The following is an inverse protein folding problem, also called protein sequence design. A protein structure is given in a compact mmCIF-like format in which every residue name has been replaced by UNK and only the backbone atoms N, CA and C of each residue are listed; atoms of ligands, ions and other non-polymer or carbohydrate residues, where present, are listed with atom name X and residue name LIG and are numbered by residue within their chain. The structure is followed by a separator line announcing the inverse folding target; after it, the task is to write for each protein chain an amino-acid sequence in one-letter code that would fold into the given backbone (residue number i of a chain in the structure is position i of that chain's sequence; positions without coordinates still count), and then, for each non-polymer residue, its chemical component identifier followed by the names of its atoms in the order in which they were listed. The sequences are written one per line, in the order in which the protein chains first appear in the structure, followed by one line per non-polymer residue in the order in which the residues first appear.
data_IF_847883422718
#
_entry.id   IF_847883422718
#
_cell.length_a   1.000
_cell.length_b   1.000
_cell.length_c   1.000
_cell.angle_alpha   90.00
_cell.angle_beta   90.00
_cell.angle_gamma   90.00
#
_symmetry.space_group_name_H-M   'P 1'
#
loop_
_entity.id
_entity.type
_entity.pdbx_description
1 polymer ?
#
# COMPACT_ATOMS: atom_id res chain seq x y z
N UNK A 1 -7.01 -1.08 -22.68
CA UNK A 1 -6.03 -1.27 -21.92
C UNK A 1 -5.72 -0.91 -20.53
N UNK A 2 -6.57 0.25 -19.62
CA UNK A 2 -6.24 0.60 -18.50
C UNK A 2 -6.94 -0.43 -17.93
N UNK A 3 -8.31 -1.18 -18.29
CA UNK A 3 -8.86 -2.32 -17.47
C UNK A 3 -8.01 -3.47 -17.29
N UNK A 4 -6.95 -3.90 -18.34
CA UNK A 4 -6.09 -4.75 -18.23
C UNK A 4 -4.78 -4.54 -17.28
N UNK A 5 -4.51 -3.48 -17.39
CA UNK A 5 -3.21 -3.22 -16.30
C UNK A 5 -3.82 -3.26 -15.15
N UNK A 6 -5.40 -3.05 -14.35
CA UNK A 6 -5.51 -3.32 -13.29
C UNK A 6 -5.92 -4.38 -12.76
N UNK A 7 -6.32 -5.09 -13.83
CA UNK A 7 -6.35 -6.45 -13.79
C UNK A 7 -5.14 -7.27 -13.51
N UNK A 8 -4.07 -7.35 -14.28
CA UNK A 8 -2.95 -7.59 -14.11
C UNK A 8 -1.75 -7.27 -12.76
N UNK A 9 -2.43 -5.80 -12.10
CA UNK A 9 -1.78 -5.59 -11.41
C UNK A 9 -2.44 -5.86 -9.93
N UNK A 10 -3.73 -6.40 -10.10
CA UNK A 10 -4.79 -6.48 -8.86
C UNK A 10 -4.15 -8.18 -8.95
N UNK A 11 -3.87 -9.07 -9.84
CA UNK A 11 -3.02 -10.43 -10.36
C UNK A 11 -1.89 -10.54 -9.78
N UNK A 12 -1.08 -9.21 -10.11
CA UNK A 12 0.50 -9.69 -9.42
C UNK A 12 0.23 -9.40 -7.95
N UNK A 13 -0.13 -8.39 -7.03
CA UNK A 13 -0.40 -8.00 -6.08
C UNK A 13 -1.20 -9.23 -4.99
N UNK A 14 -2.28 -9.43 -6.40
CA UNK A 14 -2.70 -11.32 -5.76
C UNK A 14 -1.33 -12.16 -5.63
N UNK A 15 -0.72 -12.25 -6.73
CA UNK A 15 0.47 -12.81 -7.07
C UNK A 15 1.44 -12.92 -5.95
N UNK A 16 1.77 -11.60 -5.62
CA UNK A 16 2.65 -11.20 -4.14
C UNK A 16 2.18 -11.58 -3.13
N UNK A 17 1.50 -11.91 -2.26
CA UNK A 17 0.00 -12.56 -1.80
C UNK A 17 0.13 -13.73 -1.78
N UNK A 18 0.10 -14.34 -3.24
CA UNK A 18 -0.66 -15.72 -3.26
C UNK A 18 0.83 -16.58 -3.44
N UNK A 19 0.61 -17.96 -2.54
CA UNK A 19 1.46 -18.92 -2.48
C UNK A 19 1.60 -19.80 -3.02
N UNK A 20 0.79 -20.10 -3.68
CA UNK A 20 1.05 -21.47 -4.63
C UNK A 20 1.93 -21.03 -6.00
N UNK A 21 1.74 -19.78 -6.06
CA UNK A 21 2.96 -19.38 -7.48
C UNK A 21 4.23 -19.92 -6.68
N UNK A 22 4.85 -18.85 -5.33
CA UNK A 22 5.94 -18.88 -4.96
C UNK A 22 6.91 -20.12 -5.10
N UNK A 23 5.95 -21.52 -4.94
CA UNK A 23 6.96 -22.89 -5.10
C UNK A 23 7.08 -23.22 -6.44
N UNK A 24 6.24 -22.79 -7.42
CA UNK A 24 6.32 -23.11 -8.91
C UNK A 24 7.81 -21.85 -9.12
N UNK A 25 8.09 -20.94 -8.71
CA UNK A 25 9.27 -19.84 -8.46
C UNK A 25 10.42 -20.60 -7.95
N UNK A 26 10.44 -21.65 -7.35
CA UNK A 26 11.88 -22.34 -6.96
C UNK A 26 12.72 -22.60 -8.20
N UNK A 27 12.12 -23.09 -8.96
CA UNK A 27 12.74 -22.96 -10.53
C UNK A 27 12.53 -22.34 -11.87
N UNK A 28 12.16 -20.97 -11.30
CA UNK A 28 12.04 -19.75 -12.41
C UNK A 28 13.00 -19.29 -13.49
N UNK A 29 13.11 -19.37 -14.32
CA UNK A 29 14.59 -18.46 -15.83
C UNK A 29 13.73 -17.46 -15.34
N UNK A 30 14.98 -16.20 -15.67
CA UNK A 30 14.80 -14.94 -15.51
C UNK A 30 13.67 -14.47 -16.27
N UNK A 31 12.75 -14.08 -16.17
CA UNK A 31 11.65 -13.13 -16.57
C UNK A 31 12.19 -12.37 -17.68
N UNK A 32 11.56 -12.55 -18.91
CA UNK A 32 11.34 -12.29 -19.91
C UNK A 32 11.80 -10.50 -20.12
N UNK A 33 12.46 -9.69 -20.63
CA UNK A 33 12.25 -8.37 -20.50
C UNK A 33 11.07 -8.19 -21.13
N UNK A 34 10.49 -7.28 -20.55
CA UNK A 34 8.73 -6.62 -21.26
C UNK A 34 9.15 -5.78 -22.29
N UNK A 35 8.94 -6.06 -23.31
CA UNK A 35 9.33 -5.85 -24.93
C UNK A 35 7.72 -4.58 -25.09
N UNK A 36 8.07 -3.47 -25.27
CA UNK A 36 7.53 -2.50 -25.82
C UNK A 36 6.64 -2.42 -27.08
N UNK A 37 5.59 -2.43 -27.23
CA UNK A 37 5.20 -1.80 -28.85
C UNK A 37 5.72 -0.56 -28.63
N UNK A 38 6.30 0.32 -29.61
CA UNK A 38 6.23 1.75 -29.17
C UNK A 38 5.47 2.50 -29.66
N UNK A 39 4.16 2.31 -29.31
CA UNK A 39 2.89 3.08 -29.97
C UNK A 39 2.49 3.22 -27.97
N UNK A 40 2.61 2.65 -26.91
CA UNK A 40 1.74 2.99 -25.62
C UNK A 40 2.50 4.01 -24.97
N UNK A 41 1.86 5.56 -24.70
CA UNK A 41 1.97 6.89 -24.11
C UNK A 41 2.65 6.19 -22.57
N UNK A 42 4.03 6.45 -21.72
CA UNK A 42 3.78 6.42 -20.60
C UNK A 42 3.11 7.05 -19.34
N UNK A 43 2.87 6.40 -18.44
CA UNK A 43 1.49 6.70 -17.58
C UNK A 43 2.16 7.60 -16.89
N UNK A 44 3.13 6.81 -16.16
CA UNK A 44 4.03 8.22 -14.88
C UNK A 44 4.69 9.05 -15.88
N UNK A 45 5.13 10.58 -15.83
CA UNK A 45 5.69 11.54 -16.62
C UNK A 45 6.66 12.22 -15.42
N UNK A 46 8.15 11.92 -15.41
CA UNK A 46 9.24 12.56 -14.74
C UNK A 46 8.87 13.12 -13.39
N UNK A 47 8.33 11.60 -12.72
CA UNK A 47 7.87 12.13 -11.17
C UNK A 47 9.30 11.83 -10.36
N UNK A 48 9.51 12.79 -9.48
CA UNK A 48 10.94 13.07 -9.09
C UNK A 48 10.27 13.26 -7.53
N UNK A 49 10.37 12.19 -6.32
CA UNK A 49 10.17 11.63 -5.00
C UNK A 49 10.93 11.33 -4.33
N UNK A 50 10.80 12.11 -3.18
CA UNK A 50 11.84 11.51 -2.18
C UNK A 50 11.11 11.46 -0.62
N UNK A 51 10.90 10.39 -0.63
CA UNK A 51 10.24 9.72 0.79
C UNK A 51 11.08 9.31 1.92
N UNK A 52 11.04 10.21 3.01
CA UNK A 52 12.13 9.99 4.11
C UNK A 52 11.64 8.93 4.90
N UNK A 53 12.54 8.08 5.73
CA UNK A 53 12.24 7.09 6.32
C UNK A 53 11.33 7.30 7.57
N UNK A 54 10.27 6.34 7.74
CA UNK A 54 9.28 6.13 8.70
C UNK A 54 8.22 7.47 8.37
N UNK A 55 8.14 8.24 7.27
CA UNK A 55 7.04 9.13 7.01
C UNK A 55 5.77 7.83 6.30
N UNK A 56 4.55 8.48 6.76
CA UNK A 56 3.39 7.97 6.08
C UNK A 56 2.84 8.81 5.37
N UNK A 57 2.70 8.58 4.06
CA UNK A 57 2.33 9.35 3.07
C UNK A 57 1.28 9.15 2.06
N UNK A 58 0.37 9.76 2.59
CA UNK A 58 -1.29 9.66 1.83
C UNK A 58 -0.85 9.45 0.28
N UNK A 59 -1.49 9.37 -0.85
CA UNK A 59 -1.47 9.21 -2.03
C UNK A 59 -2.82 9.57 -2.83
N UNK A 60 -3.26 10.59 -3.31
CA UNK A 60 -4.20 11.27 -3.80
C UNK A 60 -4.09 11.54 -5.28
N UNK A 61 -5.30 11.78 -5.54
CA UNK A 61 -5.24 12.09 -7.15
C UNK A 61 -6.66 11.78 -8.21
N UNK A 62 -6.99 12.39 -8.54
CA UNK A 62 -8.73 11.83 -9.39
C UNK A 62 -8.06 10.29 -10.07
N UNK A 63 -9.50 9.35 -10.63
CA UNK A 63 -8.93 8.34 -11.10
C UNK A 63 -8.37 8.48 -12.10
N UNK A 64 -7.42 7.76 -12.76
CA UNK A 64 -6.13 7.87 -13.93
C UNK A 64 -5.14 8.54 -13.62
N UNK A 65 -4.64 9.30 -12.83
CA UNK A 65 -3.51 10.19 -12.19
C UNK A 65 -2.63 9.37 -12.13
N UNK A 66 -2.40 8.14 -12.05
CA UNK A 66 -1.45 7.35 -12.02
C UNK A 66 -0.94 6.58 -10.60
N UNK A 67 -1.75 6.79 -9.93
CA UNK A 67 -1.70 6.17 -8.33
C UNK A 67 -1.10 5.09 -8.34
N UNK A 68 -1.90 3.67 -8.99
CA UNK A 68 -1.74 2.64 -9.19
C UNK A 68 -0.63 2.44 -9.78
N UNK A 69 -0.42 3.24 -10.70
CA UNK A 69 1.18 2.79 -11.75
C UNK A 69 2.49 3.48 -11.28
N UNK A 70 2.24 4.17 -9.96
CA UNK A 70 3.49 4.67 -8.99
C UNK A 70 3.58 3.34 -7.76
N UNK A 71 2.56 2.55 -7.62
CA UNK A 71 2.74 1.57 -7.12
C UNK A 71 3.43 0.35 -7.68
N UNK A 72 2.57 0.10 -9.00
CA UNK A 72 3.24 -0.81 -10.07
C UNK A 72 5.14 -0.47 -9.94
N UNK A 73 5.39 0.54 -10.41
CA UNK A 73 7.07 0.85 -10.29
C UNK A 73 7.61 0.64 -9.23
N UNK A 74 7.22 0.97 -8.11
CA UNK A 74 7.62 0.65 -6.46
C UNK A 74 8.03 -0.80 -6.78
N UNK A 75 7.04 -1.45 -7.01
CA UNK A 75 7.03 -3.39 -6.54
C UNK A 75 7.95 -4.01 -8.25
N UNK A 76 8.32 -3.11 -9.56
CA UNK A 76 8.78 -3.51 -10.34
C UNK A 76 7.59 -4.15 -10.90
N UNK A 77 6.73 -3.80 -11.62
CA UNK A 77 5.62 -4.36 -12.37
C UNK A 77 5.48 -4.31 -13.44
N UNK A 78 5.14 -2.87 -13.92
CA UNK A 78 5.73 -2.41 -14.98
C UNK A 78 7.08 -1.74 -15.42
N UNK A 79 7.52 -1.86 -16.74
CA UNK A 79 8.68 -0.97 -16.88
C UNK A 79 8.86 0.31 -16.22
N UNK A 80 10.18 0.64 -16.06
CA UNK A 80 10.75 2.07 -15.28
C UNK A 80 11.27 2.38 -16.39
N UNK A 81 11.29 3.30 -16.97
CA UNK A 81 12.14 4.41 -17.28
C UNK A 81 12.47 5.11 -15.83
N UNK A 82 13.54 5.42 -15.72
CA UNK A 82 14.90 5.65 -14.66
C UNK A 82 15.04 4.72 -13.52
N UNK A 83 15.03 5.64 -12.56
CA UNK A 83 15.25 4.68 -11.13
C UNK A 83 14.32 5.09 -10.02
N UNK A 84 14.46 3.72 -9.14
CA UNK A 84 13.95 3.45 -7.84
C UNK A 84 14.83 2.88 -7.21
N UNK A 85 14.55 4.28 -5.96
CA UNK A 85 16.10 3.61 -5.03
C UNK A 85 15.23 3.67 -3.74
N UNK A 86 15.95 2.12 -3.08
CA UNK A 86 15.20 1.89 -1.53
C UNK A 86 16.47 1.99 -0.79
N UNK A 87 16.63 2.89 0.58
CA UNK A 87 18.12 2.84 1.11
C UNK A 87 19.16 2.92 0.68
N UNK A 88 19.26 4.00 -0.81
CA UNK A 88 20.73 4.31 -1.44
C UNK A 88 21.10 2.94 -2.49
N UNK A 89 20.42 2.23 -2.56
CA UNK A 89 19.85 1.25 -3.38
C UNK A 89 19.25 1.20 -4.51
N UNK A 90 19.72 1.50 -5.83
CA UNK A 90 18.73 1.32 -7.25
C UNK A 90 18.35 -0.19 -6.99
N UNK A 91 16.79 -0.22 -7.04
CA UNK A 91 16.03 -1.48 -7.28
C UNK A 91 16.47 -2.30 -8.37
N UNK A 92 16.45 -1.44 -9.52
CA UNK A 92 17.04 -1.87 -10.98
C UNK A 92 17.98 -3.41 -11.33
N UNK A 93 18.81 -3.33 -10.08
CA UNK A 93 20.06 -3.86 -9.94
C UNK A 93 19.77 -5.13 -8.90
N UNK A 94 18.47 -5.36 -8.15
CA UNK A 94 18.44 -6.13 -7.45
C UNK A 94 17.23 -7.58 -8.30
N UNK A 95 17.13 -8.30 -7.54
CA UNK A 95 16.39 -9.53 -8.08
C UNK A 95 15.23 -9.58 -7.71
N UNK A 96 14.14 -9.86 -8.55
CA UNK A 96 12.72 -9.11 -8.27
C UNK A 96 12.07 -9.76 -6.78
N UNK A 97 12.51 -11.00 -6.86
CA UNK A 97 11.96 -11.98 -5.77
C UNK A 97 12.74 -11.13 -3.90
N UNK A 98 13.98 -10.31 -4.04
CA UNK A 98 14.40 -9.66 -3.28
C UNK A 98 13.78 -8.43 -3.02
N UNK A 99 13.51 -7.40 -3.49
CA UNK A 99 13.31 -6.31 -3.61
C UNK A 99 11.73 -6.94 -2.97
N UNK A 100 11.05 -7.38 -3.59
CA UNK A 100 9.45 -7.54 -2.91
C UNK A 100 9.24 -8.27 -2.29
N UNK A 101 10.28 -9.41 -1.43
CA UNK A 101 10.15 -9.43 0.25
C UNK A 101 10.57 -8.27 0.87
N UNK A 102 11.20 -7.45 0.43
CA UNK A 102 11.13 -6.41 1.72
C UNK A 102 10.38 -4.94 1.60
N UNK A 103 8.75 -5.45 0.60
CA UNK A 103 7.48 -4.57 0.55
C UNK A 103 6.34 -5.09 0.67
N UNK A 104 5.78 -4.70 1.79
CA UNK A 104 4.78 -5.47 2.38
C UNK A 104 3.65 -4.24 1.61
N UNK A 105 2.17 -5.10 1.08
CA UNK A 105 1.17 -4.51 0.72
C UNK A 105 0.06 -5.26 1.08
N UNK A 106 -0.77 -4.26 1.72
CA UNK A 106 -2.71 -4.45 2.00
C UNK A 106 -3.48 -3.79 0.96
N UNK A 107 -3.79 -4.85 -0.09
CA UNK A 107 -4.72 -4.35 -1.04
C UNK A 107 -6.20 -4.49 -0.91
N UNK A 108 -6.74 -3.35 -1.45
CA UNK A 108 -8.37 -2.64 -1.44
C UNK A 108 -9.26 -4.13 -1.54
N UNK A 109 -8.73 -5.03 -1.61
CA UNK A 109 -9.52 -6.94 -2.17
C UNK A 109 -8.57 -7.41 -1.30
N UNK A 110 -8.79 -7.99 -0.12
CA UNK A 110 -7.76 -9.34 0.35
C UNK A 110 -8.21 -10.51 -0.23
N UNK A 111 -7.17 -10.85 -0.30
CA UNK A 111 -7.57 -12.79 -1.32
C UNK A 111 -6.78 -13.35 -0.18
N UNK A 112 -7.40 -14.37 -0.12
CA UNK A 112 -7.66 -15.44 1.16
C UNK A 112 -7.51 -17.02 -0.08
N UNK A 113 -6.36 -18.08 0.17
CA UNK A 113 -6.57 -19.23 -0.19
C UNK A 113 -8.01 -20.34 0.55
N UNK A 114 -8.11 -20.95 -0.32
CA UNK A 114 -8.90 -22.38 0.70
C UNK A 114 -8.07 -23.09 0.92
N UNK A 115 -7.40 -23.15 2.30
CA UNK A 115 -6.27 -23.78 2.80
C UNK A 115 -6.48 -23.76 4.18
N UNK A 116 -5.50 -23.82 5.25
CA UNK A 116 -5.54 -23.50 6.38
C UNK A 116 -5.25 -21.99 6.79
N UNK A 117 -5.63 -21.40 8.01
CA UNK A 117 -5.19 -20.08 8.08
C UNK A 117 -3.50 -20.16 8.41
N UNK A 118 -2.77 -21.12 9.06
CA UNK A 118 -1.65 -21.60 8.67
C UNK A 118 -1.16 -21.07 7.87
N UNK A 119 -1.23 -21.42 6.92
CA UNK A 119 -0.64 -21.46 5.29
C UNK A 119 -1.48 -20.11 4.76
N UNK A 120 -2.07 -19.36 4.83
CA UNK A 120 -2.71 -18.29 4.46
C UNK A 120 -1.56 -17.20 5.02
N UNK A 121 -1.45 -17.59 6.35
CA UNK A 121 -0.25 -16.70 7.22
C UNK A 121 1.52 -16.53 6.74
N UNK A 122 1.83 -18.00 6.96
CA UNK A 122 3.09 -18.37 6.43
C UNK A 122 2.92 -19.80 5.60
N UNK A 123 3.17 -19.31 4.12
CA UNK A 123 2.86 -20.57 3.54
C UNK A 123 4.44 -21.42 3.45
N UNK A 124 5.60 -20.61 3.90
CA UNK A 124 6.92 -21.24 3.81
C UNK A 124 7.32 -21.64 5.09
N UNK A 125 6.27 -22.11 5.84
CA UNK A 125 6.36 -22.62 6.99
C UNK A 125 8.29 -21.70 8.07
N UNK A 126 8.57 -20.57 7.37
CA UNK A 126 9.21 -19.81 7.83
C UNK A 126 9.36 -19.19 9.17
N UNK A 127 8.04 -19.54 9.89
CA UNK A 127 7.55 -19.27 11.12
C UNK A 127 6.66 -19.73 12.04
N UNK A 128 7.18 -20.33 13.35
CA UNK A 128 6.96 -20.79 14.41
C UNK A 128 5.36 -20.47 14.54
N UNK A 129 4.12 -21.79 15.52
CA UNK A 129 3.07 -21.01 15.93
C UNK A 129 3.05 -19.94 16.56
N UNK A 130 4.02 -19.44 17.73
CA UNK A 130 3.75 -18.80 18.97
C UNK A 130 4.17 -17.58 17.85
N UNK A 131 4.69 -17.68 16.88
CA UNK A 131 4.62 -16.28 16.29
C UNK A 131 3.38 -15.59 15.31
N UNK A 132 2.97 -17.27 14.52
CA UNK A 132 1.59 -16.53 14.12
C UNK A 132 0.28 -16.16 14.86
N UNK A 133 0.23 -16.95 16.11
CA UNK A 133 -0.48 -16.98 17.01
C UNK A 133 -0.03 -14.95 18.03
N UNK A 134 0.89 -14.35 17.90
CA UNK A 134 1.45 -13.51 17.93
C UNK A 134 1.01 -12.08 17.13
N UNK A 135 0.98 -12.46 15.50
CA UNK A 135 0.63 -11.70 14.55
C UNK A 135 -0.88 -11.48 14.50
N UNK A 136 -2.00 -12.52 14.85
CA UNK A 136 -2.97 -12.82 15.21
C UNK A 136 -3.40 -12.40 16.18
N UNK A 137 -2.91 -11.90 17.23
CA UNK A 137 -3.04 -11.00 18.69
C UNK A 137 -3.11 -9.19 18.13
N UNK A 138 -1.76 -9.20 17.33
CA UNK A 138 -1.62 -8.02 17.65
C UNK A 138 -2.56 -7.53 15.93
N UNK A 139 -3.58 -7.75 15.67
CA UNK A 139 -4.32 -7.79 14.53
C UNK A 139 -5.75 -7.84 14.99
N UNK A 140 -5.71 -8.41 16.24
CA UNK A 140 -7.30 -8.67 16.66
C UNK A 140 -8.11 -9.46 16.76
N UNK A 141 -7.80 -10.56 15.98
CA UNK A 141 -7.97 -11.82 14.85
C UNK A 141 -7.81 -12.98 15.68
N UNK A 142 -7.15 -13.25 16.65
CA UNK A 142 -6.67 -14.54 17.43
C UNK A 142 -8.05 -14.81 18.14
N UNK A 143 -9.22 -14.12 18.22
CA UNK A 143 -10.19 -14.66 18.82
C UNK A 143 -11.60 -15.26 17.43
N UNK A 144 -11.01 -14.74 16.48
CA UNK A 144 -12.07 -15.67 15.26
C UNK A 144 -11.38 -16.22 14.59
N UNK A 145 -9.91 -17.11 15.15
CA UNK A 145 -9.55 -18.11 14.43
C UNK A 145 -9.27 -19.03 15.43
N UNK A 146 -9.98 -19.96 15.42
CA UNK A 146 -10.68 -21.47 16.59
C UNK A 146 -9.00 -22.38 16.30
N UNK A 147 -8.11 -22.12 15.25
CA UNK A 147 -7.28 -23.09 15.29
C UNK A 147 -6.28 -22.47 14.09
N UNK A 148 -4.87 -22.75 13.86
CA UNK A 148 -4.17 -22.58 12.54
C UNK A 148 -4.75 -23.57 11.73
N UNK A 149 -4.96 -24.30 11.60
CA UNK A 149 -5.26 -25.66 11.04
C UNK A 149 -7.04 -25.40 10.65
N UNK A 150 -7.46 -24.45 10.77
CA UNK A 150 -8.93 -23.93 10.45
C UNK A 150 -8.61 -23.66 9.19
N UNK A 151 -9.87 -24.20 8.50
CA UNK A 151 -9.90 -23.99 6.66
C UNK A 151 -10.79 -22.85 6.32
N UNK A 152 -9.99 -21.81 5.67
CA UNK A 152 -10.30 -21.22 4.97
C UNK A 152 -10.92 -21.37 3.83
N UNK A 153 -12.43 -21.31 3.80
CA UNK A 153 -13.35 -21.46 2.76
C UNK A 153 -13.05 -20.59 1.00
N UNK A 154 -13.29 -21.11 -0.12
CA UNK A 154 -12.80 -20.37 -1.50
C UNK A 154 -13.44 -19.00 -1.23
N UNK A 155 -11.76 -17.96 -1.70
CA UNK A 155 -11.69 -16.65 -1.44
C UNK A 155 -12.05 -15.86 -0.17
N UNK A 156 -11.72 -17.12 1.25
CA UNK A 156 -12.14 -16.74 2.40
C UNK A 156 -13.73 -15.86 2.56
N UNK A 157 -14.64 -16.77 1.78
CA UNK A 157 -16.09 -16.33 2.07
C UNK A 157 -16.88 -16.65 3.66
N UNK A 158 -15.85 -17.80 4.47
CA UNK A 158 -16.73 -18.00 5.95
C UNK A 158 -15.65 -16.88 6.61
N UNK A 159 -14.99 -15.40 6.34
CA UNK A 159 -14.44 -14.25 7.16
C UNK A 159 -15.20 -12.98 6.60
N UNK A 160 -15.22 -12.37 7.29
CA UNK A 160 -15.81 -10.60 6.80
C UNK A 160 -14.78 -10.27 6.29
N UNK A 161 -14.85 -9.10 5.09
CA UNK A 161 -14.35 -8.24 4.82
C UNK A 161 -13.41 -7.50 5.68
N UNK A 162 -13.50 -7.23 6.72
CA UNK A 162 -12.80 -6.79 7.96
C UNK A 162 -11.87 -7.43 7.97
N UNK A 163 -12.35 -9.01 8.74
CA UNK A 163 -11.50 -10.35 9.00
C UNK A 163 -10.06 -10.67 7.89
N UNK A 164 -10.87 -10.30 6.70
CA UNK A 164 -9.62 -11.03 5.53
C UNK A 164 -8.59 -9.31 5.03
N UNK A 165 -8.95 -8.54 5.80
CA UNK A 165 -7.95 -7.17 5.99
C UNK A 165 -7.03 -7.48 6.77
N UNK A 166 -7.61 -8.33 8.22
CA UNK A 166 -6.49 -8.59 9.47
C UNK A 166 -5.78 -9.28 8.87
N UNK A 167 -6.31 -10.42 8.18
CA UNK A 167 -5.37 -11.34 7.64
C UNK A 167 -4.07 -10.87 7.04
N UNK A 168 -4.31 -10.18 6.16
CA UNK A 168 -3.17 -9.28 5.06
C UNK A 168 -2.31 -8.38 6.14
N UNK A 169 -2.98 -8.09 7.20
CA UNK A 169 -1.93 -7.24 8.01
C UNK A 169 -1.29 -7.86 9.16
N UNK A 170 -2.20 -9.38 9.75
CA UNK A 170 -0.96 -10.23 10.15
C UNK A 170 0.08 -10.58 9.31
N UNK A 171 0.22 -11.17 7.91
CA UNK A 171 0.77 -11.23 7.03
C UNK A 171 1.73 -9.93 7.23
N UNK A 172 2.06 -9.17 6.61
CA UNK A 172 2.88 -7.72 7.40
C UNK A 172 3.63 -7.48 8.17
N UNK A 173 2.90 -7.89 9.35
CA UNK A 173 3.63 -7.85 10.74
C UNK A 173 4.49 -9.19 10.91
N UNK A 174 4.01 -10.49 10.37
CA UNK A 174 5.00 -11.28 10.50
C UNK A 174 6.03 -10.75 9.78
N UNK A 175 6.08 -10.34 8.51
CA UNK A 175 7.35 -10.38 7.25
C UNK A 175 8.11 -8.73 7.91
N UNK A 176 7.48 -8.31 8.79
CA UNK A 176 8.31 -7.40 9.28
C UNK A 176 9.27 -6.03 8.29
N UNK A 177 8.73 -6.06 7.69
CA UNK A 177 8.99 -5.15 6.52
C UNK A 177 9.06 -3.68 6.42
N UNK A 178 9.88 -2.60 6.37
CA UNK A 178 10.18 -1.39 6.92
C UNK A 178 9.09 -0.38 5.53
N UNK A 179 8.98 -1.41 4.75
CA UNK A 179 7.71 -0.55 3.84
C UNK A 179 6.70 -1.02 3.27
N UNK A 180 6.07 -0.53 4.15
CA UNK A 180 3.91 -0.81 3.63
C UNK A 180 2.88 0.13 2.85
N UNK A 181 2.68 -0.63 1.75
CA UNK A 181 1.78 0.09 0.93
C UNK A 181 0.63 -0.46 1.22
N UNK A 182 -0.44 0.43 1.60
CA UNK A 182 -1.97 0.35 1.83
C UNK A 182 -2.84 0.94 0.51
N UNK A 183 -3.19 -0.30 0.08
CA UNK A 183 -4.21 0.22 -1.11
C UNK A 183 -5.43 0.37 -1.07
N UNK A 184 -6.17 1.58 -0.67
CA UNK A 184 -7.32 1.68 0.09
C UNK A 184 -7.44 1.39 1.35
N UNK A 185 -6.92 1.94 2.27
CA UNK A 185 -6.98 1.48 3.59
C UNK A 185 -8.51 1.88 3.87
N UNK A 186 -8.69 0.97 4.80
CA UNK A 186 -10.15 1.04 5.37
C UNK A 186 -10.23 1.81 6.64
N UNK A 187 -11.14 2.20 7.17
CA UNK A 187 -11.17 2.66 8.49
C UNK A 187 -10.82 1.25 10.07
N UNK A 188 -10.18 0.22 9.57
CA UNK A 188 -10.42 -0.79 10.67
C UNK A 188 -8.87 -1.22 10.27
N UNK A 189 -8.26 -0.63 9.83
CA UNK A 189 -6.31 -0.99 9.52
C UNK A 189 -6.17 0.46 9.74
N UNK A 190 -5.93 0.26 11.58
CA UNK A 190 -5.22 1.74 12.02
C UNK A 190 -3.78 1.52 11.50
N UNK A 191 -3.20 1.93 11.03
CA UNK A 191 -1.49 1.45 11.32
C UNK A 191 -1.01 2.27 11.96
N UNK A 192 -1.35 3.55 12.31
CA UNK A 192 -0.69 4.40 12.98
C UNK A 192 0.68 3.71 14.16
N UNK A 193 -0.64 2.51 15.31
CA UNK A 193 0.13 2.16 16.23
C UNK A 193 1.14 1.27 15.93
N UNK A 194 0.62 0.42 15.24
CA UNK A 194 1.32 -1.17 14.68
C UNK A 194 2.72 -0.52 13.84
N UNK A 195 3.06 -0.15 12.75
CA UNK A 195 4.02 0.53 11.90
C UNK A 195 4.28 1.72 12.39
N UNK A 196 4.69 1.85 13.62
CA UNK A 196 5.05 3.77 13.60
C UNK A 196 6.47 3.22 13.32
N UNK A 197 6.97 2.83 13.10
CA UNK A 197 8.62 2.85 12.72
C UNK A 197 8.94 2.35 11.38
N UNK A 198 7.57 2.15 10.12
CA UNK A 198 7.64 1.94 8.90
C UNK A 198 7.37 2.98 8.39
N UNK A 199 7.86 3.33 7.16
CA UNK A 199 7.19 4.02 6.22
C UNK A 199 6.25 3.73 5.23
N UNK A 200 5.18 4.28 5.17
CA UNK A 200 3.68 3.84 5.09
C UNK A 200 3.37 5.12 3.98
N UNK A 201 2.69 3.94 2.50
CA UNK A 201 2.22 4.62 1.94
C UNK A 201 0.79 4.28 1.46
N UNK A 202 0.18 4.91 1.70
CA UNK A 202 -1.70 5.01 1.74
C UNK A 202 -2.28 5.74 -0.01
N UNK A 203 -2.71 4.76 -0.55
CA UNK A 203 -3.37 4.82 -1.84
C UNK A 203 -4.83 5.54 -1.32
N UNK A 204 -5.15 6.49 -1.12
CA UNK A 204 -6.57 7.17 -0.51
C UNK A 204 -7.71 7.48 -1.70
N UNK A 205 -8.90 6.78 -1.73
CA UNK A 205 -9.92 7.27 -2.16
C UNK A 205 -10.96 8.22 -1.41
N UNK A 206 -10.56 7.65 0.11
CA UNK A 206 -11.24 8.52 1.19
C UNK A 206 -9.97 9.54 2.27
N UNK A 207 -10.35 10.92 1.52
CA UNK A 207 -9.23 12.10 2.19
C UNK A 207 -9.09 11.62 3.42
N UNK A 208 -9.95 11.58 4.36
CA UNK A 208 -10.12 11.37 5.85
C UNK A 208 -9.20 10.22 6.15
N UNK A 209 -8.74 9.63 5.52
CA UNK A 209 -7.73 8.22 5.73
C UNK A 209 -6.27 8.89 5.75
N UNK A 210 -5.81 9.99 5.13
CA UNK A 210 -4.51 10.21 4.81
C UNK A 210 -4.37 12.21 5.39
N UNK A 211 -5.37 12.93 6.01
CA UNK A 211 -5.55 13.95 6.53
C UNK A 211 -4.40 14.16 7.76
N UNK A 212 -4.18 13.10 8.23
CA UNK A 212 -3.05 12.65 9.42
C UNK A 212 -1.64 12.14 9.07
N UNK A 213 -1.51 12.23 7.48
CA UNK A 213 -0.01 11.51 7.09
C UNK A 213 0.67 12.71 7.40
N UNK A 214 2.35 12.26 7.45
CA UNK A 214 3.17 13.45 7.15
C UNK A 214 3.73 14.10 6.57
N UNK A 215 2.80 13.58 5.01
CA UNK A 215 2.97 14.03 3.82
C UNK A 215 2.09 13.31 3.04
N UNK A 216 1.60 14.60 2.02
CA UNK A 216 0.43 13.90 1.39
C UNK A 216 1.20 14.36 -0.35
N UNK A 217 1.10 13.22 -1.30
CA UNK A 217 1.29 13.35 -2.70
C UNK A 217 0.05 13.23 -3.16
N UNK A 218 0.06 14.65 -4.12
CA UNK A 218 -0.86 14.78 -5.10
C UNK A 218 -0.45 14.55 -6.09
N UNK A 219 -1.47 13.79 -6.93
CA UNK A 219 -0.67 13.28 -8.43
C UNK A 219 -2.30 13.25 -9.76
N UNK A 220 -1.44 13.53 -10.58
CA UNK A 220 -2.44 14.75 -11.65
C UNK A 220 -1.74 14.09 -12.86
N UNK A 221 -2.77 13.34 -13.77
CA UNK A 221 -2.18 13.05 -14.74
C UNK A 221 -0.42 12.53 -15.18
N UNK A 222 -0.28 11.44 -14.30
CA UNK A 222 1.02 10.70 -14.13
C UNK A 222 1.98 11.59 -13.21
N UNK A 223 1.52 13.03 -13.08
CA UNK A 223 2.64 14.12 -12.37
C UNK A 223 2.69 14.05 -11.06
N UNK A 224 4.12 14.45 -10.30
CA UNK A 224 3.41 14.77 -8.87
C UNK A 224 2.99 16.30 -9.15
N UNK A 225 2.17 16.51 -8.83
CA UNK A 225 1.72 18.29 -8.86
C UNK A 225 1.69 19.04 -7.27
N UNK A 226 1.58 18.25 -5.95
CA UNK A 226 1.56 18.78 -4.94
C UNK A 226 2.54 17.68 -4.09
N UNK A 227 3.12 18.13 -2.81
CA UNK A 227 3.73 16.98 -2.11
C UNK A 227 4.03 17.96 -0.56
N UNK A 228 3.55 18.28 0.26
CA UNK A 228 3.62 18.68 1.54
C UNK A 228 2.58 17.54 2.87
N UNK A 229 2.96 17.96 4.03
CA UNK A 229 2.15 17.99 5.04
C UNK A 229 0.54 18.72 4.43
N UNK A 230 -0.61 17.77 4.85
CA UNK A 230 -1.95 18.37 4.24
C UNK A 230 -2.39 19.62 4.70
N UNK A 231 -1.77 20.13 5.99
CA UNK A 231 -2.49 21.71 6.18
C UNK A 231 -1.72 22.27 5.29
N UNK A 232 -0.32 22.40 5.36
CA UNK A 232 0.54 23.30 4.31
C UNK A 232 -0.57 23.29 3.08
N UNK A 233 -0.32 22.07 2.46
CA UNK A 233 -0.70 21.83 1.20
C UNK A 233 -2.70 22.57 0.91
N UNK A 234 -3.36 22.53 2.25
CA UNK A 234 -4.57 23.36 2.50
C UNK A 234 -4.24 24.88 2.82
N UNK A 235 -3.53 25.16 2.92
CA UNK A 235 -3.17 26.80 3.04
C UNK A 235 -3.29 27.79 1.56
N UNK A 236 -3.05 26.76 0.72
CA UNK A 236 -3.17 27.35 -0.67
C UNK A 236 -5.03 26.79 -0.82
N UNK A 237 -5.21 28.39 -1.35
CA UNK A 237 -6.47 28.29 -1.99
C UNK A 237 -7.26 27.77 -3.27
N UNK A 238 -6.05 27.67 -3.78
CA UNK A 238 -6.20 27.52 -5.29
C UNK A 238 -5.49 25.93 -5.84
N UNK A 239 -4.86 25.39 -4.40
CA UNK A 239 -4.02 24.12 -4.69
C UNK A 239 -4.97 22.74 -5.11
N UNK A 240 -4.73 22.05 -5.45
CA UNK A 240 -5.16 20.40 -5.98
C UNK A 240 -5.58 20.16 -5.07
N UNK A 241 -5.00 19.78 -3.66
CA UNK A 241 -5.40 19.24 -2.65
C UNK A 241 -6.50 20.04 -1.78
N UNK A 242 -6.41 21.19 -1.81
CA UNK A 242 -8.02 22.26 -1.38
C UNK A 242 -8.97 22.03 -2.22
N UNK A 243 -8.75 22.12 -3.32
CA UNK A 243 -10.02 21.71 -4.61
C UNK A 243 -10.59 20.29 -3.98
N UNK A 244 -9.98 19.13 -3.67
CA UNK A 244 -10.29 17.89 -3.42
C UNK A 244 -11.26 17.91 -2.40
N UNK A 245 -10.71 18.53 -1.59
CA UNK A 245 -11.49 18.61 0.00
C UNK A 245 -12.52 19.49 -0.21
N UNK A 246 -12.89 20.26 -0.66
CA UNK A 246 -13.46 21.44 -1.31
C UNK A 246 -14.52 21.37 -1.45
N UNK A 247 -14.05 19.64 -3.02
CA UNK A 247 -15.43 18.49 -3.30
C UNK A 247 -16.40 18.16 -2.45
N UNK A 248 -15.80 17.71 -1.31
CA UNK A 248 -16.55 17.22 -0.13
C UNK A 248 -18.08 18.30 0.48
N UNK A 249 -18.52 17.28 1.06
CA UNK A 249 -19.68 18.39 1.68
C UNK A 249 -19.05 19.25 2.69
N UNK A 250 -19.50 20.05 3.19
CA UNK A 250 -18.83 21.37 4.08
C UNK A 250 -18.43 20.76 5.56
N UNK A 251 -19.35 19.92 5.97
CA UNK A 251 -19.06 19.43 7.29
C UNK A 251 -17.87 18.25 7.15
N UNK A 252 -17.53 17.74 6.50
CA UNK A 252 -16.68 16.83 6.07
C UNK A 252 -15.00 17.66 5.81
N UNK A 253 -15.10 18.55 4.49
CA UNK A 253 -14.41 19.72 4.61
C UNK A 253 -13.66 20.04 5.94
N UNK A 254 -14.41 20.64 6.99
CA UNK A 254 -14.05 21.38 8.14
C UNK A 254 -13.69 20.43 9.39
N UNK A 255 -14.03 19.24 8.76
CA UNK A 255 -13.19 17.81 10.02
C UNK A 255 -11.91 17.52 9.39
N UNK A 256 -11.60 17.72 8.32
CA UNK A 256 -10.38 17.41 7.37
C UNK A 256 -9.42 18.01 7.67
N UNK A 257 -10.16 19.84 7.69
CA UNK A 257 -9.18 20.75 7.96
C UNK A 257 -8.53 20.70 9.27
N UNK A 258 -9.49 20.53 10.44
CA UNK A 258 -9.31 20.08 11.54
C UNK A 258 -8.53 19.04 12.08
N UNK A 259 -8.44 17.91 11.16
CA UNK A 259 -7.80 16.46 11.43
C UNK A 259 -5.99 17.16 10.90
N UNK A 260 -6.00 17.48 10.01
CA UNK A 260 -4.64 18.28 9.49
C UNK A 260 -3.96 19.31 10.16
N UNK A 261 -4.66 20.30 10.91
CA UNK A 261 -4.34 21.49 11.87
C UNK A 261 -3.84 20.83 13.31
N UNK A 262 -4.57 19.87 13.51
CA UNK A 262 -4.28 19.56 14.96
C UNK A 262 -2.89 18.46 14.66
N UNK A 263 -3.28 17.59 13.61
CA UNK A 263 -1.64 16.78 13.35
C UNK A 263 -0.59 17.92 12.89
N UNK A 264 -0.42 18.72 12.78
CA UNK A 264 0.34 20.01 12.39
C UNK A 264 1.26 20.24 13.22
N UNK A 265 0.12 20.64 14.44
CA UNK A 265 0.80 21.11 15.90
C UNK A 265 1.34 20.03 16.70
N UNK A 266 0.39 18.85 17.07
CA UNK A 266 1.23 17.87 17.20
C UNK A 266 2.61 17.55 17.04
N UNK A 267 2.90 17.26 15.88
CA UNK A 267 4.01 17.21 15.17
C UNK A 267 5.36 18.28 15.26
N UNK A 268 4.86 19.35 16.16
CA UNK A 268 5.80 20.58 16.45
C UNK A 268 5.68 21.83 15.46
N UNK A 269 5.00 21.66 14.67
CA UNK A 269 4.87 22.65 13.45
C UNK A 269 4.38 24.00 13.82
N UNK A 270 4.85 24.54 13.59
CA UNK A 270 4.53 26.61 13.82
C UNK A 270 3.38 27.03 12.98
N UNK A 271 2.34 27.75 13.12
CA UNK A 271 1.41 28.35 12.29
C UNK A 271 1.99 29.83 12.78
N UNK A 272 2.29 30.45 11.39
CA UNK A 272 3.19 31.50 10.62
C UNK A 272 1.38 32.65 10.88
#
# INVERSE_FOLDING_TARGET
MLQFGVRQMAEVISQMTSVERILQYTHIEREPKWEYTPEDLPVLKNLNLVIESGWKVGIVGRTGAGKSSLISSLFRLAIVEGEVIIDGIDTGYLALQELRSKISIIPQEPVLFSATVRYNLDPFNNYDDEQLWKALEAVDLKAAVPSLDFKVSEGGSNFSLGQRQLVCLARAILRGNRILVLDEATANVDPKTRFAACTVLTVAHRLNTIMDSERVLVMDSGRLVEFDHPYRLLANPHGYFTKMVNETSDKMSTQLNQIAKNTFLNNGGVIE
#
